data_IF_707834204723
#
_entry.id   IF_707834204723
#
_cell.length_a   1.000
_cell.length_b   1.000
_cell.length_c   1.000
_cell.angle_alpha   90.00
_cell.angle_beta   90.00
_cell.angle_gamma   90.00
#
_symmetry.space_group_name_H-M   'P 1'
#
loop_
_entity.id
_entity.type
_entity.pdbx_description
1 polymer ?
#
# COMPACT_ATOMS: atom_id res chain seq x y z
N UNK A 1 1.15 14.93 -11.00
CA UNK A 1 -0.02 14.53 -11.39
C UNK A 1 -0.20 13.21 -10.06
N UNK A 2 -1.37 13.04 -9.76
CA UNK A 2 -1.30 11.61 -8.98
C UNK A 2 -0.75 10.34 -9.71
N UNK A 3 -0.69 9.62 -8.17
CA UNK A 3 -0.09 8.34 -9.42
C UNK A 3 -1.16 7.44 -9.80
N UNK A 4 -1.22 6.97 -10.88
CA UNK A 4 -2.31 6.22 -11.52
C UNK A 4 -2.45 4.81 -10.44
N UNK A 5 -3.59 4.48 -10.19
CA UNK A 5 -3.54 3.39 -9.45
C UNK A 5 -4.43 1.89 -10.09
N UNK A 6 -4.03 1.56 -10.49
CA UNK A 6 -4.12 0.17 -11.28
C UNK A 6 -5.31 -0.82 -10.77
N UNK A 7 -6.37 -1.00 -11.20
CA UNK A 7 -7.66 -2.00 -10.64
C UNK A 7 -6.83 -3.06 -10.69
N UNK A 8 -7.32 -3.86 -9.30
CA UNK A 8 -7.07 -5.05 -9.01
C UNK A 8 -5.92 -5.43 -8.72
N UNK A 9 -4.99 -4.20 -8.02
CA UNK A 9 -3.79 -4.04 -7.61
C UNK A 9 -4.01 -3.54 -5.97
N UNK A 10 -3.40 -4.20 -4.89
CA UNK A 10 -3.38 -3.78 -3.64
C UNK A 10 -2.90 -2.61 -3.17
N UNK A 11 -3.18 -1.38 -2.88
CA UNK A 11 -2.48 -0.42 -2.60
C UNK A 11 -2.83 0.45 -1.34
N UNK A 12 -1.34 0.92 -0.77
CA UNK A 12 -1.97 1.17 0.68
C UNK A 12 -1.52 2.85 1.00
N UNK A 13 -1.67 3.71 1.47
CA UNK A 13 -1.87 4.87 1.88
C UNK A 13 -1.10 5.20 3.26
N UNK A 14 -0.20 5.30 2.87
CA UNK A 14 0.94 6.14 4.68
C UNK A 14 1.38 6.96 4.75
N UNK A 15 0.47 7.41 6.04
CA UNK A 15 1.09 9.27 6.83
C UNK A 15 2.28 8.63 7.37
N UNK A 16 3.57 9.00 6.98
CA UNK A 16 4.28 9.46 7.73
C UNK A 16 5.49 10.57 7.17
N UNK A 17 5.87 10.95 7.95
CA UNK A 17 7.18 12.08 8.26
C UNK A 17 8.84 11.72 7.32
N UNK A 18 8.20 10.16 7.47
CA UNK A 18 9.66 9.55 7.49
C UNK A 18 10.07 9.73 5.79
N UNK A 19 11.18 9.42 5.06
CA UNK A 19 11.24 9.58 3.69
C UNK A 19 10.97 7.75 3.40
N UNK A 20 10.52 7.58 1.96
CA UNK A 20 9.98 6.53 1.61
C UNK A 20 10.53 5.49 1.24
N UNK A 21 11.67 5.72 0.98
CA UNK A 21 12.96 4.70 0.89
C UNK A 21 12.59 3.18 2.28
N UNK A 22 12.99 4.13 3.31
CA UNK A 22 12.71 3.60 4.77
C UNK A 22 11.80 2.38 5.13
N UNK A 23 10.40 3.02 4.38
CA UNK A 23 9.72 1.96 4.81
C UNK A 23 9.18 0.55 3.57
N UNK A 24 9.71 0.99 2.07
CA UNK A 24 10.29 0.13 0.81
C UNK A 24 11.30 -1.07 1.62
N UNK A 25 12.29 -0.68 2.07
CA UNK A 25 13.09 -1.09 2.85
C UNK A 25 12.69 -2.10 3.86
N UNK A 26 12.13 -1.93 4.94
CA UNK A 26 11.62 -2.49 5.58
C UNK A 26 10.88 -3.73 5.41
N UNK A 27 9.79 -3.88 4.53
CA UNK A 27 9.00 -4.49 4.28
C UNK A 27 9.52 -6.02 3.44
N UNK A 28 10.42 -5.92 3.01
CA UNK A 28 11.19 -6.44 1.61
C UNK A 28 11.76 -7.82 2.51
N UNK A 29 11.33 -7.70 3.87
CA UNK A 29 11.91 -8.83 4.89
C UNK A 29 10.52 -9.51 4.94
N UNK A 30 10.44 -10.50 4.54
CA UNK A 30 9.58 -11.78 4.47
C UNK A 30 8.51 -11.90 5.14
N UNK A 31 7.56 -11.49 5.34
CA UNK A 31 6.87 -12.19 6.34
C UNK A 31 6.25 -13.65 5.75
N UNK A 32 6.20 -14.38 6.77
CA UNK A 32 5.87 -15.72 6.82
C UNK A 32 5.92 -16.78 5.39
N UNK A 33 7.50 -16.60 4.99
CA UNK A 33 7.69 -16.70 3.54
C UNK A 33 7.38 -16.37 2.34
N UNK A 34 6.67 -15.85 2.27
CA UNK A 34 6.41 -14.92 1.45
C UNK A 34 6.80 -13.64 1.48
N UNK A 35 7.63 -13.10 0.36
CA UNK A 35 8.65 -12.19 -0.04
C UNK A 35 7.31 -10.87 -0.66
N UNK A 36 6.83 -10.08 0.44
CA UNK A 36 6.26 -9.20 0.44
C UNK A 36 6.96 -7.70 0.41
N UNK A 37 6.41 -7.05 -1.11
CA UNK A 37 7.68 -5.52 -1.21
C UNK A 37 6.43 -4.59 -1.15
N UNK A 38 6.56 -3.50 -0.96
CA UNK A 38 6.15 -2.30 -1.12
C UNK A 38 6.89 -1.75 -2.34
N UNK A 39 6.17 -1.17 -3.47
CA UNK A 39 6.54 -0.46 -4.49
C UNK A 39 6.25 1.44 -4.42
N UNK A 40 7.28 2.09 -3.66
CA UNK A 40 6.52 3.37 -3.73
C UNK A 40 5.94 4.11 -4.96
N UNK A 41 4.65 4.37 -5.10
CA UNK A 41 3.98 5.14 -6.25
C UNK A 41 3.96 6.25 -6.64
N UNK A 42 3.96 7.01 -5.27
CA UNK A 42 3.88 8.32 -5.08
C UNK A 42 3.32 9.04 -4.15
N UNK A 43 3.28 10.48 -3.57
CA UNK A 43 2.68 11.25 -2.90
C UNK A 43 0.73 11.05 -3.32
N UNK A 44 0.18 11.28 -1.93
CA UNK A 44 -0.75 11.50 -1.81
C UNK A 44 -1.37 13.19 -1.78
N UNK A 45 -1.33 13.82 -3.40
CA UNK A 45 -1.43 14.83 -3.46
C UNK A 45 -0.59 15.81 -3.35
N UNK A 46 -0.61 17.34 -2.20
CA UNK A 46 0.06 17.73 -1.90
C UNK A 46 0.58 17.67 -0.79
N UNK A 47 -0.02 16.65 0.04
CA UNK A 47 0.48 16.10 1.52
C UNK A 47 1.59 15.78 1.54
N UNK A 48 2.69 16.37 2.23
CA UNK A 48 4.54 15.93 2.03
C UNK A 48 4.41 14.69 2.99
N UNK A 49 3.38 14.42 3.54
CA UNK A 49 3.66 13.42 4.67
C UNK A 49 2.48 11.94 4.44
N UNK A 50 2.35 12.37 3.11
CA UNK A 50 1.47 10.72 2.58
C UNK A 50 2.11 10.13 1.05
N UNK A 51 2.17 9.41 1.58
CA UNK A 51 2.43 7.99 0.54
C UNK A 51 1.87 6.86 0.11
N UNK A 52 1.84 6.71 -1.48
CA UNK A 52 1.30 5.91 -2.10
C UNK A 52 2.18 4.79 -2.18
N UNK A 53 1.62 3.26 -1.87
CA UNK A 53 2.67 2.23 -1.79
C UNK A 53 2.00 1.20 -2.73
N UNK A 54 2.43 0.17 -3.58
CA UNK A 54 1.73 -0.42 -4.23
C UNK A 54 2.52 -1.70 -3.39
N UNK A 55 1.60 -2.52 -2.94
CA UNK A 55 1.80 -4.25 -2.62
C UNK A 55 2.27 -5.41 -3.58
N UNK A 56 3.09 -5.83 -3.93
CA UNK A 56 3.43 -6.61 -4.47
C UNK A 56 4.51 -8.21 -3.95
N UNK A 57 4.23 -9.45 -4.20
CA UNK A 57 4.35 -10.27 -3.58
C UNK A 57 5.89 -10.88 -5.28
N UNK A 58 6.62 -11.53 -4.37
CA UNK A 58 7.79 -11.75 -4.99
C UNK A 58 7.87 -11.04 -6.29
N UNK A 59 7.77 -9.61 -6.75
CA UNK A 59 7.94 -8.39 -7.61
C UNK A 59 6.49 -8.89 -8.44
N UNK A 60 5.09 -9.45 -7.81
CA UNK A 60 3.77 -9.47 -8.89
C UNK A 60 3.30 -8.53 -7.88
N UNK A 61 2.27 -7.45 -8.23
CA UNK A 61 1.03 -6.84 -7.58
C UNK A 61 0.26 -7.98 -7.08
N UNK A 62 -0.83 -8.03 -5.67
CA UNK A 62 -1.28 -8.78 -5.51
C UNK A 62 -2.64 -8.26 -5.32
N UNK A 63 -3.82 -9.10 -5.28
CA UNK A 63 -5.33 -8.57 -5.28
C UNK A 63 -5.44 -7.73 -3.83
N UNK A 64 -6.24 -7.10 -3.34
CA UNK A 64 -6.08 -6.49 -2.61
C UNK A 64 -7.23 -7.36 -1.17
N UNK A 65 -7.80 -8.16 -1.61
CA UNK A 65 -8.75 -9.37 -1.03
C UNK A 65 -7.56 -10.01 -0.45
N UNK A 66 -6.29 -9.86 -1.12
CA UNK A 66 -5.37 -11.02 -0.92
C UNK A 66 -4.64 -10.68 -0.06
N UNK A 67 -4.40 -9.18 0.63
CA UNK A 67 -3.89 -8.44 1.54
C UNK A 67 -3.69 -8.78 2.95
N UNK A 68 -2.93 -9.55 3.47
CA UNK A 68 -3.36 -9.71 4.67
C UNK A 68 -2.98 -8.68 5.89
N UNK A 69 -3.90 -8.92 6.89
CA UNK A 69 -3.77 -7.80 8.12
C UNK A 69 -2.40 -7.57 8.78
N UNK A 70 -1.72 -8.48 8.68
CA UNK A 70 0.21 -8.60 8.89
C UNK A 70 0.50 -7.87 8.27
N UNK A 71 0.59 -7.49 6.98
CA UNK A 71 1.16 -6.61 6.32
C UNK A 71 1.09 -5.20 6.50
N UNK A 72 -0.26 -4.81 6.75
CA UNK A 72 -0.66 -3.32 7.49
C UNK A 72 0.14 -3.39 8.96
N UNK A 73 -0.08 -4.41 9.40
CA UNK A 73 0.40 -4.42 10.92
C UNK A 73 1.72 -4.00 10.51
N UNK A 74 2.72 -4.44 10.13
CA UNK A 74 3.66 -4.74 9.56
C UNK A 74 4.35 -3.10 9.06
N UNK A 75 3.72 -2.53 8.13
CA UNK A 75 3.88 -1.27 8.36
C UNK A 75 3.69 -0.05 8.96
N UNK A 76 2.70 -0.80 9.85
CA UNK A 76 1.90 0.10 11.29
C UNK A 76 2.97 0.05 12.11
N UNK A 77 4.34 -0.94 12.23
CA UNK A 77 5.28 -1.44 13.08
C UNK A 77 6.50 -0.43 12.80
N UNK A 78 6.44 0.52 11.43
CA UNK A 78 7.41 0.89 11.42
C UNK A 78 7.91 2.44 11.75
N UNK A 79 8.72 2.42 12.71
CA UNK A 79 9.32 3.72 13.29
C UNK A 79 8.62 4.83 12.61
N UNK A 80 8.07 5.97 12.56
CA UNK A 80 7.71 7.46 11.89
C UNK A 80 6.54 7.08 11.42
N UNK A 81 5.83 6.02 10.86
CA UNK A 81 4.41 5.49 10.20
C UNK A 81 3.43 5.82 11.63
N UNK A 82 2.34 6.77 10.76
CA UNK A 82 1.51 7.60 11.23
C UNK A 82 0.14 6.41 11.82
N UNK A 83 0.22 6.48 10.46
CA UNK A 83 -1.48 5.92 9.68
C UNK A 83 -1.31 5.24 8.79
N UNK A 84 -1.71 4.01 8.36
CA UNK A 84 -1.57 3.44 7.19
C UNK A 84 -3.25 2.73 6.51
N UNK A 85 -3.95 3.03 5.67
CA UNK A 85 -5.36 2.79 4.85
C UNK A 85 -4.73 2.22 3.98
N UNK A 86 -5.86 1.13 3.53
CA UNK A 86 -5.55 0.02 2.16
C UNK A 86 -6.29 0.99 1.46
N UNK A 87 -6.06 1.12 0.14
CA UNK A 87 -6.64 1.62 -0.61
C UNK A 87 -6.57 0.52 -1.42
N UNK A 88 -8.28 0.09 -1.28
CA UNK A 88 -9.50 -0.76 -1.76
C UNK A 88 -9.67 0.30 -3.43
N UNK A 89 -9.51 -0.19 -4.44
CA UNK A 89 -10.06 0.62 -5.14
C UNK A 89 -11.20 -0.32 -5.13
N UNK A 90 -12.24 0.06 -4.69
CA UNK A 90 -13.95 -0.39 -4.99
C UNK A 90 -14.00 -0.30 -5.97
N UNK A 91 -14.33 -1.13 -6.63
CA UNK A 91 -14.76 -0.81 -8.23
C UNK A 91 -16.57 -0.46 -7.38
N UNK A 92 -16.58 0.83 -8.18
CA UNK A 92 -18.27 1.58 -7.91
C UNK A 92 -19.08 0.05 -8.18
N UNK A 93 -19.69 -0.85 -7.49
CA UNK A 93 -20.43 -1.62 -8.34
C UNK A 93 -21.37 -0.25 -8.41
N UNK A 94 -21.78 -0.52 -9.74
CA UNK A 94 -22.92 0.50 -10.39
C UNK A 94 -23.94 -0.96 -10.39
N UNK A 95 -24.38 -0.85 -8.48
CA UNK A 95 -25.56 -1.41 -9.00
C UNK A 95 -26.51 -0.72 -9.15
N UNK A 96 -26.73 -1.22 -10.85
CA UNK A 96 -27.93 -0.80 -11.33
C UNK A 96 -29.40 -1.24 -11.03
N UNK A 97 -30.22 -0.49 -9.98
CA UNK A 97 -31.23 -0.56 -9.76
C UNK A 97 -32.03 -0.62 -10.92
N UNK A 98 -32.62 -1.49 -10.85
CA UNK A 98 -34.28 -2.26 -12.12
C UNK A 98 -34.75 -3.48 -10.95
#
# INVERSE_FOLDING_TARGET
MPPELIPGHAYLRVSSATAPDTLTGALSSSVDGSTVQLTYRGQVGELADEHIYEVTNSGKAIDPSLLDAGVVNAVKSVPGVKEVEVLVHKQRARRDEF
#
